data_IF_088528105463
#
_entry.id   IF_088528105463
#
_cell.length_a   1.000
_cell.length_b   1.000
_cell.length_c   1.000
_cell.angle_alpha   90.00
_cell.angle_beta   90.00
_cell.angle_gamma   90.00
#
_symmetry.space_group_name_H-M   'P 1'
#
loop_
_entity.id
_entity.type
_entity.pdbx_description
1 polymer ?
#
# COMPACT_ATOMS: atom_id res chain seq x y z
N UNK A 1 19.48 4.53 -1.96
CA UNK A 1 19.52 5.33 -3.17
C UNK A 1 20.00 6.60 -2.96
N UNK A 2 21.01 7.44 -4.10
CA UNK A 2 21.64 8.40 -3.80
C UNK A 2 21.02 9.45 -5.02
N UNK A 3 20.92 11.25 -4.32
CA UNK A 3 20.14 11.67 -4.94
C UNK A 3 21.81 12.66 -5.60
N UNK A 4 22.18 12.27 -6.61
CA UNK A 4 22.47 12.83 -8.05
C UNK A 4 22.54 13.87 -9.00
N UNK A 5 21.21 14.22 -9.34
CA UNK A 5 20.54 15.34 -9.89
C UNK A 5 19.18 15.68 -9.48
N UNK A 6 18.67 16.54 -10.37
CA UNK A 6 17.33 16.88 -10.06
C UNK A 6 16.20 16.39 -10.58
N UNK A 7 16.48 15.14 -11.49
CA UNK A 7 15.68 14.41 -11.55
C UNK A 7 15.74 13.12 -10.98
N UNK A 8 16.79 13.01 -10.35
CA UNK A 8 16.39 11.81 -9.33
C UNK A 8 15.75 12.33 -7.89
N UNK A 9 15.82 13.67 -7.24
CA UNK A 9 14.99 14.54 -6.58
C UNK A 9 13.77 14.02 -6.61
N UNK A 10 13.16 14.44 -8.19
CA UNK A 10 11.93 14.72 -8.83
C UNK A 10 11.41 13.23 -8.86
N UNK A 11 12.03 12.14 -9.76
CA UNK A 11 11.48 10.90 -9.24
C UNK A 11 11.25 10.41 -7.83
N UNK A 12 12.31 10.83 -6.86
CA UNK A 12 11.99 10.30 -5.49
C UNK A 12 10.38 11.18 -4.80
N UNK A 13 10.38 12.30 -5.17
CA UNK A 13 9.22 13.59 -4.51
C UNK A 13 8.57 12.33 -5.68
N UNK A 14 7.71 12.27 -6.72
CA UNK A 14 6.94 11.37 -7.31
C UNK A 14 6.48 10.29 -6.91
N UNK A 15 7.66 9.66 -6.68
CA UNK A 15 6.86 8.00 -5.65
C UNK A 15 6.18 8.08 -4.55
N UNK A 16 7.59 9.26 -3.74
CA UNK A 16 6.90 9.80 -2.54
C UNK A 16 5.45 10.15 -2.44
N UNK A 17 5.05 10.73 -3.26
CA UNK A 17 3.55 11.08 -3.07
C UNK A 17 2.23 10.47 -4.02
N UNK A 18 2.90 9.48 -4.68
CA UNK A 18 2.08 8.70 -4.99
C UNK A 18 1.93 7.51 -3.63
N UNK A 19 2.74 7.15 -3.25
CA UNK A 19 2.50 6.22 -2.10
C UNK A 19 1.67 6.88 -1.03
N UNK A 20 1.63 7.81 -0.63
CA UNK A 20 1.05 8.71 0.19
C UNK A 20 -0.33 8.79 -0.23
N UNK A 21 -0.71 9.18 -1.92
CA UNK A 21 -1.93 8.99 -2.34
C UNK A 21 -2.52 7.74 -2.42
N UNK A 22 -2.45 6.76 -2.48
CA UNK A 22 -2.42 5.32 -2.75
C UNK A 22 -2.45 4.59 -1.13
N UNK A 23 -2.18 5.26 -0.18
CA UNK A 23 -2.43 4.71 1.46
C UNK A 23 -3.54 5.43 1.75
N UNK A 24 -3.83 7.18 1.58
CA UNK A 24 -4.77 7.84 2.11
C UNK A 24 -5.86 6.94 1.14
N UNK A 25 -6.40 6.70 -0.02
CA UNK A 25 -7.51 5.96 -0.57
C UNK A 25 -7.82 4.74 0.34
N UNK A 26 -6.72 4.01 0.14
CA UNK A 26 -6.74 2.72 0.87
C UNK A 26 -7.56 2.61 1.97
N UNK A 27 -7.18 4.21 2.83
CA UNK A 27 -7.52 4.29 4.54
C UNK A 27 -9.01 4.90 4.07
N UNK A 28 -9.45 5.57 3.17
CA UNK A 28 -10.71 6.03 3.38
C UNK A 28 -11.28 5.30 2.77
N UNK A 29 -11.11 3.90 1.94
CA UNK A 29 -12.09 2.97 1.42
C UNK A 29 -12.20 1.76 2.15
N UNK A 30 -11.37 1.83 3.22
CA UNK A 30 -11.47 0.06 4.13
C UNK A 30 -12.61 0.52 5.31
N UNK A 31 -13.48 -0.69 4.82
CA UNK A 31 -14.87 -0.35 5.58
C UNK A 31 -15.60 -1.68 6.12
N UNK A 32 -16.24 -1.63 6.90
CA UNK A 32 -16.89 -3.39 7.23
C UNK A 32 -17.46 -4.00 6.13
N UNK A 33 -16.82 -5.52 5.91
CA UNK A 33 -17.96 -6.22 5.19
C UNK A 33 -16.75 -6.51 3.79
N UNK A 34 -15.69 -5.23 3.81
CA UNK A 34 -14.93 -5.79 2.84
C UNK A 34 -13.82 -6.69 3.10
N UNK A 35 -13.61 -7.43 2.28
CA UNK A 35 -12.17 -8.13 2.06
C UNK A 35 -10.55 -7.43 2.16
N UNK A 36 -9.51 -8.38 3.09
CA UNK A 36 -8.13 -7.09 2.50
C UNK A 36 -7.93 -7.58 1.38
N UNK A 37 -8.56 -8.23 0.58
CA UNK A 37 -8.12 -8.78 -0.86
C UNK A 37 -9.02 -7.37 -1.91
N UNK A 38 -10.31 -7.46 -1.47
CA UNK A 38 -10.86 -6.05 -2.22
C UNK A 38 -10.05 -4.98 -1.77
N UNK A 39 -9.49 -4.41 -0.84
CA UNK A 39 -8.49 -3.29 -0.57
C UNK A 39 -7.65 -3.10 -0.67
N UNK A 40 -6.95 -4.25 -0.84
CA UNK A 40 -5.44 -4.50 -1.52
C UNK A 40 -5.89 -3.96 -3.39
N UNK A 41 -7.03 -4.76 -4.16
CA UNK A 41 -7.06 -4.02 -5.14
C UNK A 41 -6.96 -2.83 -5.27
N UNK A 42 -7.71 -1.97 -4.66
CA UNK A 42 -7.44 -0.45 -4.35
C UNK A 42 -6.10 -0.04 -4.83
N UNK A 43 -5.44 -0.33 -4.24
CA UNK A 43 -3.87 0.28 -4.14
C UNK A 43 -3.14 -0.52 -5.71
N UNK A 44 -3.64 -1.86 -5.76
CA UNK A 44 -2.91 -2.47 -7.29
C UNK A 44 -3.32 -1.91 -8.37
N UNK A 45 -4.51 -1.28 -8.28
CA UNK A 45 -5.45 -0.50 -9.55
C UNK A 45 -4.72 0.88 -9.91
N UNK A 46 -4.53 1.47 -8.68
CA UNK A 46 -3.38 2.97 -8.25
C UNK A 46 -2.19 3.00 -8.62
N UNK A 47 -1.50 1.62 -8.44
CA UNK A 47 0.13 1.25 -9.30
C UNK A 47 -0.66 1.30 -10.77
N UNK A 48 -1.15 0.58 -11.28
CA UNK A 48 -1.07 -0.13 -12.14
C UNK A 48 -1.36 1.37 -13.42
N UNK A 49 -2.33 1.99 -12.79
CA UNK A 49 -2.68 3.41 -13.54
C UNK A 49 -1.50 4.61 -13.56
N UNK A 50 -1.00 4.47 -12.84
CA UNK A 50 0.68 5.20 -12.50
C UNK A 50 1.68 4.66 -13.25
N UNK A 51 1.69 3.55 -13.76
CA UNK A 51 2.63 2.87 -14.08
C UNK A 51 3.82 2.43 -13.26
N UNK A 52 3.75 2.62 -11.86
CA UNK A 52 4.02 1.99 -10.86
C UNK A 52 4.30 0.58 -10.14
N UNK A 53 4.91 -0.35 -9.96
CA UNK A 53 5.15 -1.82 -9.47
C UNK A 53 5.05 -1.78 -8.19
N UNK A 54 4.77 -2.93 -7.44
CA UNK A 54 4.86 -3.41 -6.03
C UNK A 54 5.78 -3.34 -5.88
N UNK A 55 6.81 -3.25 -5.25
CA UNK A 55 7.72 -3.36 -3.98
C UNK A 55 7.97 -5.28 -3.91
N UNK A 56 7.03 -5.66 -2.68
CA UNK A 56 7.08 -6.46 -2.40
C UNK A 56 6.83 -7.23 -3.10
N UNK A 57 5.97 -7.41 -4.57
CA UNK A 57 5.56 -8.20 -5.65
C UNK A 57 6.99 -8.68 -6.27
N UNK A 58 7.84 -7.45 -6.71
CA UNK A 58 9.28 -7.08 -7.11
C UNK A 58 10.00 -7.87 -6.54
N UNK A 59 10.47 -7.87 -4.98
CA UNK A 59 11.24 -8.09 -4.40
C UNK A 59 11.13 -9.60 -3.54
N UNK A 60 9.92 -9.66 -3.50
CA UNK A 60 9.52 -10.83 -2.12
C UNK A 60 8.65 -12.26 -2.94
N UNK A 61 7.86 -11.67 -4.55
CA UNK A 61 7.44 -12.36 -5.29
C UNK A 61 6.22 -12.93 -4.06
N UNK A 62 5.03 -11.44 -3.65
CA UNK A 62 4.45 -11.52 -2.54
C UNK A 62 3.39 -11.42 -3.36
N UNK A 63 2.40 -12.00 -2.59
CA UNK A 63 1.24 -12.57 -3.55
C UNK A 63 -0.14 -11.24 -3.36
N UNK A 64 0.72 -10.23 -3.61
CA UNK A 64 -0.55 -8.95 -3.33
C UNK A 64 0.58 -7.77 -3.32
N UNK A 65 -0.27 -6.37 -3.57
CA UNK A 65 0.30 -5.48 -3.86
C UNK A 65 1.26 -4.37 -2.63
N UNK A 66 0.03 -5.26 -1.49
CA UNK A 66 0.48 -3.92 -0.80
C UNK A 66 0.49 -5.18 0.89
N UNK A 67 0.89 -4.36 1.91
CA UNK A 67 0.50 -5.40 2.77
C UNK A 67 -0.55 -5.25 3.91
N UNK A 68 -1.01 -5.81 4.44
CA UNK A 68 -2.56 -5.41 5.01
C UNK A 68 -3.18 -6.27 6.64
N UNK A 69 -2.35 -5.60 7.65
CA UNK A 69 -2.38 -6.32 8.92
C UNK A 69 -3.83 -5.62 9.55
N UNK A 70 -4.28 -7.03 9.54
CA UNK A 70 -5.89 -7.09 10.82
C UNK A 70 -5.35 -7.39 12.16
N UNK A 71 -6.08 -6.59 13.18
CA UNK A 71 -5.53 -6.92 14.33
C UNK A 71 -4.24 -7.11 15.08
N UNK A 72 -4.16 -8.10 15.32
CA UNK A 72 -3.31 -9.09 16.31
C UNK A 72 -2.51 -10.03 14.37
N UNK A 73 -2.77 -9.73 13.83
CA UNK A 73 -1.81 -10.63 12.69
C UNK A 73 -0.83 -9.57 12.20
N UNK A 74 0.40 -9.49 12.85
CA UNK A 74 1.49 -9.11 12.89
C UNK A 74 2.23 -9.19 11.61
N UNK A 75 2.92 -8.09 10.78
CA UNK A 75 4.00 -8.37 10.03
C UNK A 75 3.73 -9.08 8.73
N UNK A 76 3.78 -8.90 7.30
CA UNK A 76 3.65 -9.35 6.43
C UNK A 76 1.94 -10.10 6.14
N UNK A 77 0.81 -8.93 6.52
CA UNK A 77 -0.18 -9.56 6.32
C UNK A 77 -0.45 -9.44 5.15
N UNK A 78 -0.88 -10.50 4.60
CA UNK A 78 -1.25 -10.69 3.42
C UNK A 78 -2.55 -10.57 2.91
N UNK A 79 -3.14 -9.72 1.59
CA UNK A 79 -4.48 -9.74 1.64
C UNK A 79 -4.85 -10.76 0.72
N UNK A 80 -6.44 -11.36 1.54
CA UNK A 80 -6.95 -12.79 1.02
C UNK A 80 -8.56 -12.11 1.82
N UNK A 81 -8.85 -13.55 1.95
CA UNK A 81 -10.64 -13.56 2.28
C UNK A 81 -10.91 -12.79 3.22
N UNK A 82 -9.73 -12.42 4.51
CA UNK A 82 -10.33 -12.19 5.86
C UNK A 82 -11.23 -10.51 5.81
N UNK A 83 -12.32 -10.74 6.29
CA UNK A 83 -13.61 -9.99 6.11
C UNK A 83 -13.54 -8.47 7.03
N UNK A 84 -12.91 -7.49 6.88
CA UNK A 84 -12.87 -6.13 7.61
C UNK A 84 -14.33 -5.88 8.64
N UNK A 85 -14.01 -5.92 9.69
CA UNK A 85 -14.71 -5.53 10.61
C UNK A 85 -14.97 -4.36 11.41
N UNK A 86 -16.18 -3.52 11.94
CA UNK A 86 -16.53 -2.64 13.31
C UNK A 86 -15.83 -2.15 14.08
N UNK A 87 -14.67 -1.73 14.35
CA UNK A 87 -13.92 -1.76 15.31
C UNK A 87 -12.57 -2.31 15.45
N UNK A 88 -12.01 -3.30 14.11
CA UNK A 88 -10.60 -3.81 13.73
C UNK A 88 -9.59 -2.22 14.04
N UNK A 89 -8.40 -2.75 14.26
CA UNK A 89 -7.20 -2.22 14.02
C UNK A 89 -6.65 -2.44 12.75
N UNK A 90 -6.47 -1.40 11.35
CA UNK A 90 -5.73 -2.17 10.58
C UNK A 90 -4.60 -1.47 10.37
N UNK A 91 -3.97 -2.28 9.54
CA UNK A 91 -2.41 -1.28 9.16
C UNK A 91 -2.26 -1.78 7.57
N UNK A 92 -1.98 -0.62 7.05
CA UNK A 92 -1.63 -0.68 5.88
C UNK A 92 0.15 -0.60 5.71
N UNK A 93 0.55 -1.12 4.75
CA UNK A 93 1.87 -0.36 4.41
C UNK A 93 1.71 -0.57 2.78
N UNK A 94 2.42 0.49 2.22
CA UNK A 94 2.44 0.53 0.57
C UNK A 94 3.59 0.62 0.38
N UNK A 95 4.40 0.18 -0.72
CA UNK A 95 6.19 0.17 -0.89
C UNK A 95 5.53 0.46 -3.03
N UNK A 96 6.33 0.90 -3.69
CA UNK A 96 5.88 1.08 -4.53
C UNK A 96 7.59 1.26 -5.73
N UNK A 97 7.61 1.18 -6.75
CA UNK A 97 9.00 1.74 -7.39
C UNK A 97 8.24 2.44 -8.60
N UNK A 98 8.61 3.51 -9.23
CA UNK A 98 7.80 4.17 -10.57
C UNK A 98 9.40 4.81 -10.89
N UNK A 99 9.23 3.99 -12.20
CA UNK A 99 10.87 4.65 -12.91
C UNK A 99 12.15 4.34 -12.47
N UNK A 100 12.10 3.64 -11.62
CA UNK A 100 13.13 3.26 -10.64
C UNK A 100 13.41 3.96 -9.46
N UNK A 101 12.40 4.64 -8.89
CA UNK A 101 12.80 5.27 -7.77
C UNK A 101 11.26 4.48 -6.59
N UNK A 102 11.94 3.67 -5.54
CA UNK A 102 11.33 3.41 -4.95
C UNK A 102 10.87 4.32 -3.48
N UNK A 103 9.48 4.02 -2.74
CA UNK A 103 9.07 4.56 -1.84
C UNK A 103 8.19 3.92 -0.94
N UNK A 104 8.08 3.82 0.49
CA UNK A 104 7.09 3.52 1.37
C UNK A 104 6.84 4.06 2.18
N UNK A 105 5.10 3.74 2.89
CA UNK A 105 4.82 4.36 3.73
C UNK A 105 3.49 3.40 4.35
N UNK A 106 3.20 3.72 5.57
CA UNK A 106 2.13 3.45 6.43
C UNK A 106 1.33 3.83 7.63
N UNK A 107 0.32 3.29 7.81
CA UNK A 107 -0.63 3.74 8.46
C UNK A 107 -1.85 2.84 8.85
N UNK A 108 -1.87 3.02 10.93
CA UNK A 108 -2.38 2.08 11.31
C UNK A 108 -3.49 3.05 11.84
N UNK A 109 -4.48 2.55 11.66
CA UNK A 109 -6.15 3.13 11.97
C UNK A 109 -7.02 2.10 12.40
N UNK A 110 -8.46 2.57 13.03
CA UNK A 110 -9.18 1.95 13.72
C UNK A 110 -10.32 1.98 12.54
N UNK A 111 -11.43 0.86 12.66
CA UNK A 111 -12.36 0.99 11.63
C UNK A 111 -13.44 1.45 12.54
N UNK A 112 -14.29 2.43 11.79
CA UNK A 112 -15.80 3.11 12.46
C UNK A 112 -16.52 2.18 12.73
N UNK A 113 -17.39 1.67 13.95
CA UNK A 113 -18.23 0.83 14.01
C UNK A 113 -19.33 1.71 13.48
#
# INVERSE_FOLDING_TARGET
MTIDNDDDLQGLKKSGRLVADILQCMVRAAEPGMTTRELDSIGAAMMDRAGARSAPALTYDFPGATCISRNEVCAHGIPGDDVIQAGDLINIDVSLELDGYFADTGASFSVPP
#
